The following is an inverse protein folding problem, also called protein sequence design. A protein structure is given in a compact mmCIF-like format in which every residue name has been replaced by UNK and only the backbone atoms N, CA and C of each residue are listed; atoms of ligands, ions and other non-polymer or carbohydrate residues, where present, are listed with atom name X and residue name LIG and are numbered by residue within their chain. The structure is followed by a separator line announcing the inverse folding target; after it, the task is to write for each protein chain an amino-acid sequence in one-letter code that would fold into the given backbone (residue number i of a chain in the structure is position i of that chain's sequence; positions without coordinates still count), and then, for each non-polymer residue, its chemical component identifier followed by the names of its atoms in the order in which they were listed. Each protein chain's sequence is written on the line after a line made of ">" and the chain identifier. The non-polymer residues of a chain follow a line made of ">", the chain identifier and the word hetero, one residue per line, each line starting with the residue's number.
data_IF_590309368057
#
_entry.id   IF_590309368057
#
_cell.length_a   1.000
_cell.length_b   1.000
_cell.length_c   1.000
_cell.angle_alpha   90.00
_cell.angle_beta   90.00
_cell.angle_gamma   90.00
#
_symmetry.space_group_name_H-M   'P 1'
#
loop_
_entity.id
_entity.type
_entity.pdbx_description
1 polymer ?
#
# COMPACT_ATOMS: atom_id res chain seq x y z
N UNK A 1 15.70 31.56 -1.18
CA UNK A 1 15.37 31.31 0.27
C UNK A 1 13.62 31.14 0.59
N UNK A 2 13.68 29.68 0.91
CA UNK A 2 12.10 29.58 1.33
C UNK A 2 12.06 29.83 2.58
N UNK A 3 10.56 30.57 3.14
CA UNK A 3 10.31 30.70 4.37
C UNK A 3 9.82 29.89 5.57
N UNK A 4 9.86 29.93 6.19
CA UNK A 4 8.69 28.47 7.15
C UNK A 4 7.45 29.60 7.09
N UNK A 5 6.41 28.52 6.61
CA UNK A 5 4.99 29.02 6.36
C UNK A 5 4.15 29.24 7.52
N UNK A 6 4.41 28.77 8.81
CA UNK A 6 3.73 28.56 10.15
C UNK A 6 4.67 29.79 10.47
N UNK A 7 6.29 30.22 10.40
CA UNK A 7 6.58 31.46 11.18
C UNK A 7 6.10 32.48 9.99
N UNK A 8 6.23 32.55 9.04
CA UNK A 8 5.18 33.53 8.05
C UNK A 8 3.92 34.01 8.72
N UNK A 9 3.11 32.75 9.33
CA UNK A 9 1.61 32.98 9.30
C UNK A 9 1.28 33.93 10.52
N UNK A 10 2.74 33.99 11.24
CA UNK A 10 2.82 34.84 12.39
C UNK A 10 3.12 36.07 12.69
N UNK A 11 3.52 36.72 11.41
CA UNK A 11 4.14 38.02 10.71
C UNK A 11 2.84 38.74 10.37
N UNK A 12 2.89 39.89 10.86
CA UNK A 12 1.78 41.28 10.50
C UNK A 12 1.87 41.32 9.08
N UNK A 13 0.44 40.12 8.15
CA UNK A 13 0.81 40.96 6.58
C UNK A 13 -0.02 42.31 6.21
N UNK A 14 -0.07 42.20 4.82
CA UNK A 14 -0.30 43.63 4.30
C UNK A 14 -1.22 42.84 3.42
N UNK A 15 -2.44 44.23 3.38
CA UNK A 15 -3.89 44.17 2.88
C UNK A 15 -3.62 43.48 0.92
N UNK A 16 -2.26 43.46 0.19
CA UNK A 16 -2.63 43.16 -0.94
C UNK A 16 -1.42 42.27 -0.92
N UNK A 17 -1.27 41.77 -1.87
CA UNK A 17 -0.25 40.55 -2.60
C UNK A 17 0.79 41.45 -2.46
N UNK A 18 1.00 42.25 -3.41
CA UNK A 18 2.29 43.37 -3.80
C UNK A 18 2.78 43.51 -2.53
N UNK A 19 1.87 44.13 -2.09
CA UNK A 19 2.46 44.81 -0.61
C UNK A 19 2.82 43.90 0.63
N UNK A 20 2.53 42.70 0.31
CA UNK A 20 2.71 41.92 1.31
C UNK A 20 4.31 41.15 0.51
N UNK A 21 4.47 40.63 -0.41
CA UNK A 21 5.24 40.38 -1.14
C UNK A 21 6.84 41.31 -0.45
N UNK A 22 6.38 43.02 -0.71
CA UNK A 22 7.86 43.51 -0.77
C UNK A 22 7.57 43.70 0.99
N UNK A 23 7.13 43.12 1.65
CA UNK A 23 7.26 43.88 3.24
C UNK A 23 7.82 42.40 3.53
N UNK A 24 7.45 40.70 3.27
CA UNK A 24 7.97 39.97 3.63
C UNK A 24 9.76 39.58 3.28
N UNK A 25 9.92 40.67 1.83
CA UNK A 25 11.19 40.84 1.26
C UNK A 25 11.81 41.85 2.25
N UNK A 26 11.79 42.80 3.09
CA UNK A 26 12.14 43.68 3.50
C UNK A 26 12.60 42.75 5.33
N UNK A 27 11.74 41.78 5.57
CA UNK A 27 11.84 41.03 6.80
C UNK A 27 12.86 40.04 6.43
N UNK A 28 12.93 39.46 5.55
CA UNK A 28 14.71 38.96 4.69
C UNK A 28 15.34 39.43 4.94
N UNK A 29 15.52 40.50 4.65
CA UNK A 29 16.89 41.58 4.21
C UNK A 29 17.18 41.95 5.89
N UNK A 30 16.45 41.69 7.16
CA UNK A 30 16.42 42.27 8.08
C UNK A 30 16.72 41.21 9.16
N UNK A 31 16.83 39.46 8.04
CA UNK A 31 17.15 38.79 9.05
C UNK A 31 15.80 38.29 9.75
N UNK A 32 14.76 38.80 10.04
CA UNK A 32 13.61 38.55 11.22
C UNK A 32 12.63 37.86 10.70
N UNK A 33 13.16 37.12 9.38
CA UNK A 33 12.52 35.68 9.20
C UNK A 33 13.09 34.54 9.02
N UNK A 34 12.96 33.57 9.77
CA UNK A 34 14.00 32.41 9.69
C UNK A 34 13.66 31.17 8.03
N UNK A 35 14.76 30.98 8.12
CA UNK A 35 14.90 29.74 6.46
C UNK A 35 13.99 28.40 6.76
N UNK A 36 13.65 28.05 6.19
CA UNK A 36 12.56 26.43 6.09
C UNK A 36 14.34 25.93 5.87
N UNK A 37 13.85 24.60 6.87
CA UNK A 37 15.01 23.21 6.47
C UNK A 37 14.81 22.61 5.32
N UNK A 38 15.61 22.82 4.28
CA UNK A 38 15.51 22.11 3.20
C UNK A 38 16.58 20.85 3.42
N UNK A 39 16.41 19.77 3.08
CA UNK A 39 17.15 18.49 3.34
C UNK A 39 17.90 18.35 2.26
N UNK A 40 19.24 18.14 2.84
CA UNK A 40 20.02 17.78 1.65
C UNK A 40 19.64 17.10 0.38
N UNK A 41 20.41 16.73 -0.89
CA UNK A 41 19.60 16.02 -2.01
C UNK A 41 19.62 14.64 -1.39
N UNK A 42 20.65 13.81 -0.60
CA UNK A 42 20.66 12.60 -0.47
C UNK A 42 19.13 12.27 0.72
N UNK A 43 18.91 13.25 1.11
CA UNK A 43 17.95 12.71 2.19
C UNK A 43 16.66 13.31 1.30
N UNK A 44 16.51 14.00 0.21
CA UNK A 44 15.53 14.20 -0.85
C UNK A 44 15.22 12.81 -1.50
N UNK A 45 15.98 12.82 -2.24
CA UNK A 45 16.21 11.15 -3.12
C UNK A 45 15.70 10.01 -1.87
N UNK A 46 16.39 10.32 -0.71
CA UNK A 46 15.89 8.47 0.05
C UNK A 46 14.64 8.83 0.82
N UNK A 47 13.94 10.19 0.34
CA UNK A 47 12.28 10.54 1.05
C UNK A 47 11.44 10.09 -0.01
N UNK A 48 12.14 10.60 -1.39
CA UNK A 48 11.07 10.46 -2.69
C UNK A 48 10.90 8.35 -2.97
N UNK A 49 11.75 7.87 -2.66
CA UNK A 49 11.78 6.46 -2.83
C UNK A 49 11.24 5.84 -2.04
N UNK A 50 11.16 6.24 -0.48
CA UNK A 50 10.11 5.82 0.03
C UNK A 50 9.17 6.01 0.29
N UNK A 51 8.68 7.07 0.06
CA UNK A 51 7.33 7.57 -0.45
C UNK A 51 6.88 7.05 -1.54
N UNK A 52 7.61 6.58 -2.57
CA UNK A 52 6.94 5.63 -3.71
C UNK A 52 6.83 4.19 -3.70
N UNK A 53 7.75 3.61 -2.52
CA UNK A 53 7.32 2.46 -1.85
C UNK A 53 6.06 2.75 -1.08
N UNK A 54 5.81 3.34 -0.42
CA UNK A 54 4.68 3.63 0.42
C UNK A 54 3.14 3.56 -0.68
N UNK A 55 3.35 4.03 -1.54
CA UNK A 55 2.15 4.66 -2.16
C UNK A 55 1.97 2.91 -3.08
N UNK A 56 2.99 2.18 -3.18
CA UNK A 56 2.78 0.62 -3.82
C UNK A 56 2.91 -0.51 -3.30
N UNK A 57 2.68 0.05 -1.41
CA UNK A 57 2.22 -0.45 -0.83
C UNK A 57 0.63 -1.05 -0.62
N UNK A 58 0.28 0.56 -0.75
CA UNK A 58 -1.09 1.13 -0.34
C UNK A 58 -1.96 0.54 -1.93
N UNK A 59 -1.23 0.12 -2.95
CA UNK A 59 -1.34 -0.03 -4.54
C UNK A 59 -1.84 -1.60 -4.13
N UNK A 60 -0.93 -2.62 -3.50
CA UNK A 60 -0.92 -3.59 -3.66
C UNK A 60 -2.16 -4.22 -2.53
N UNK A 61 -2.09 -3.63 -1.53
CA UNK A 61 -3.30 -3.38 -0.43
C UNK A 61 -4.65 -3.16 -1.17
N UNK A 62 -4.66 -2.14 -1.94
CA UNK A 62 -6.23 -1.58 -2.47
C UNK A 62 -6.72 -2.99 -3.35
N UNK A 63 -5.16 -3.71 -4.31
CA UNK A 63 -6.02 -4.91 -5.10
C UNK A 63 -6.38 -5.97 -4.33
N UNK A 64 -5.28 -6.63 -2.95
CA UNK A 64 -5.88 -7.75 -2.13
C UNK A 64 -7.43 -7.06 -2.18
N UNK A 65 -7.70 -6.20 -1.40
CA UNK A 65 -9.28 -5.78 -1.31
C UNK A 65 -10.30 -5.96 -2.40
N UNK A 66 -9.45 -5.41 -3.81
CA UNK A 66 -10.35 -6.21 -4.89
C UNK A 66 -10.57 -7.84 -5.30
N UNK A 67 -9.98 -8.10 -4.76
CA UNK A 67 -9.55 -9.70 -5.19
C UNK A 67 -10.49 -10.39 -3.72
N UNK A 68 -10.61 -9.64 -2.52
CA UNK A 68 -11.84 -10.31 -1.18
C UNK A 68 -13.00 -9.53 -2.12
N UNK A 69 -13.50 -8.61 -2.21
CA UNK A 69 -14.95 -8.13 -3.06
C UNK A 69 -15.32 -9.01 -4.33
N UNK A 70 -14.33 -9.78 -4.98
CA UNK A 70 -15.20 -10.96 -5.94
C UNK A 70 -14.95 -11.81 -5.09
N UNK A 71 -14.45 -12.35 -3.99
CA UNK A 71 -14.67 -13.75 -3.59
C UNK A 71 -16.19 -13.69 -2.72
N UNK A 72 -15.76 -12.56 -2.23
CA UNK A 72 -17.40 -12.10 -1.44
C UNK A 72 -18.40 -12.18 -2.28
N UNK A 73 -18.39 -11.56 -3.18
CA UNK A 73 -19.34 -11.77 -4.35
C UNK A 73 -20.00 -13.39 -4.54
N UNK A 74 -18.51 -14.19 -4.62
CA UNK A 74 -18.77 -15.30 -5.07
C UNK A 74 -19.66 -16.25 -3.76
N UNK A 75 -20.05 -15.45 -2.78
CA UNK A 75 -20.34 -15.97 -1.48
C UNK A 75 -18.90 -17.19 -0.51
N UNK A 76 -17.51 -16.68 -1.18
CA UNK A 76 -16.55 -17.03 -0.47
C UNK A 76 -15.85 -16.06 0.38
N UNK A 77 -15.85 -16.41 1.74
CA UNK A 77 -15.82 -15.93 2.72
C UNK A 77 -14.34 -16.01 3.85
N UNK A 78 -13.36 -15.92 2.72
CA UNK A 78 -11.93 -16.27 3.18
C UNK A 78 -11.38 -15.58 4.27
N UNK A 79 -11.60 -13.86 3.97
CA UNK A 79 -11.55 -13.24 5.29
C UNK A 79 -11.81 -13.50 6.57
N UNK A 80 -13.00 -14.21 6.86
CA UNK A 80 -13.76 -14.65 8.40
C UNK A 80 -12.86 -15.61 9.08
N UNK A 81 -12.18 -16.09 8.18
CA UNK A 81 -11.44 -17.36 9.00
C UNK A 81 -9.79 -17.33 8.91
N UNK A 82 -9.28 -16.50 7.87
CA UNK A 82 -7.86 -16.58 7.68
C UNK A 82 -7.46 -15.01 8.16
N UNK A 83 -6.63 -14.71 9.16
CA UNK A 83 -6.73 -13.00 9.50
C UNK A 83 -5.53 -12.76 8.45
N UNK A 84 -5.13 -12.95 7.72
CA UNK A 84 -4.28 -12.59 6.31
C UNK A 84 -4.33 -13.34 5.13
N UNK A 85 -5.03 -12.85 4.57
CA UNK A 85 -5.14 -13.59 3.27
C UNK A 85 -3.28 -13.31 1.93
N UNK A 86 -2.50 -12.14 2.36
CA UNK A 86 -1.90 -12.44 1.45
C UNK A 86 -1.07 -13.36 2.55
N UNK A 87 -1.16 -13.51 3.72
CA UNK A 87 -0.20 -14.70 4.39
C UNK A 87 -0.45 -16.54 3.56
N UNK A 88 0.82 -17.07 3.31
CA UNK A 88 1.55 -18.14 2.70
C UNK A 88 -0.16 -18.99 2.35
N UNK A 89 -0.89 -19.58 3.82
CA UNK A 89 -2.22 -20.24 3.29
C UNK A 89 -3.11 -19.98 2.53
N UNK A 90 -3.64 -18.45 2.66
CA UNK A 90 -4.26 -17.53 1.83
C UNK A 90 -3.89 -17.33 0.41
N UNK A 91 -2.85 -17.08 0.03
CA UNK A 91 -1.97 -17.35 -1.70
C UNK A 91 -1.93 -18.39 -1.96
N UNK A 92 -1.69 -19.56 -1.24
CA UNK A 92 -1.66 -21.12 -1.68
C UNK A 92 -2.96 -21.27 -2.11
N UNK A 93 -4.47 -20.93 -1.31
CA UNK A 93 -5.94 -21.32 -1.66
C UNK A 93 -5.83 -20.59 -2.61
N UNK A 94 -5.72 -19.10 -3.02
CA UNK A 94 -6.03 -18.06 -4.16
C UNK A 94 -5.80 -18.65 -5.29
N UNK A 95 -4.58 -19.33 -5.43
CA UNK A 95 -3.89 -19.81 -6.57
C UNK A 95 -4.42 -20.93 -7.11
N UNK A 96 -5.19 -21.85 -6.08
CA UNK A 96 -6.09 -22.75 -6.44
C UNK A 96 -6.88 -22.63 -7.04
N UNK A 97 -7.65 -21.53 -6.32
CA UNK A 97 -8.94 -21.12 -7.22
C UNK A 97 -8.90 -20.89 -8.27
N UNK A 98 -7.85 -19.92 -9.03
CA UNK A 98 -7.53 -19.32 -10.22
C UNK A 98 -7.17 -20.53 -10.77
N UNK A 99 -6.44 -21.61 -10.38
CA UNK A 99 -6.08 -22.99 -11.32
C UNK A 99 -7.13 -23.83 -11.96
N UNK A 100 -8.85 -23.39 -11.12
CA UNK A 100 -9.87 -23.76 -10.94
C UNK A 100 -10.16 -24.80 -10.34
N UNK A 101 -9.64 -25.26 -8.94
CA UNK A 101 -10.23 -25.50 -8.00
C UNK A 101 -11.08 -25.00 -6.97
N UNK A 102 -12.20 -25.43 -6.84
CA UNK A 102 -13.56 -24.90 -6.23
C UNK A 102 -14.00 -25.89 -4.98
N UNK A 103 -13.58 -26.98 -4.76
CA UNK A 103 -13.87 -28.06 -3.56
C UNK A 103 -12.88 -27.30 -2.56
N UNK A 104 -14.64 -26.78 -1.57
CA UNK A 104 -13.74 -26.34 -0.45
C UNK A 104 -12.84 -27.46 0.58
N UNK A 105 -13.04 -28.98 0.51
CA UNK A 105 -12.77 -29.85 1.17
C UNK A 105 -11.00 -29.30 0.95
N UNK A 106 -10.75 -29.39 -0.62
CA UNK A 106 -9.51 -29.30 -1.02
C UNK A 106 -9.12 -28.38 -0.84
N UNK A 107 -9.68 -27.49 -1.26
CA UNK A 107 -8.82 -26.13 -0.88
C UNK A 107 -8.70 -25.74 1.10
N UNK A 108 -9.09 -26.01 1.78
CA UNK A 108 -9.09 -25.97 3.11
C UNK A 108 -7.72 -26.64 3.67
N UNK A 109 -7.17 -27.92 3.01
CA UNK A 109 -6.22 -28.63 3.59
C UNK A 109 -4.85 -28.02 2.68
N UNK A 110 -5.32 -27.13 1.95
CA UNK A 110 -4.22 -26.45 1.56
C UNK A 110 -3.68 -25.83 2.47
N UNK A 111 -4.46 -24.81 3.85
CA UNK A 111 -4.09 -24.71 5.12
C UNK A 111 -2.91 -25.14 5.33
N UNK A 112 -1.81 -24.05 5.85
CA UNK A 112 -0.42 -24.58 6.86
C UNK A 112 -0.67 -24.26 8.21
N UNK A 113 0.04 -24.43 9.05
CA UNK A 113 0.02 -23.85 10.68
C UNK A 113 -0.52 -23.64 11.37
N UNK A 114 -0.99 -22.65 11.78
CA UNK A 114 -2.06 -22.15 12.76
C UNK A 114 -3.32 -22.27 12.17
N UNK A 115 -3.54 -21.97 10.62
CA UNK A 115 -4.80 -21.85 9.55
C UNK A 115 -5.27 -23.16 9.79
N UNK A 116 -4.67 -24.53 10.21
CA UNK A 116 -5.10 -25.72 10.21
C UNK A 116 -6.10 -26.00 10.78
N UNK A 117 -6.04 -25.56 12.12
CA UNK A 117 -7.12 -25.77 13.43
C UNK A 117 -8.33 -25.02 12.73
N UNK A 118 -8.58 -24.25 12.18
CA UNK A 118 -9.80 -23.68 11.74
C UNK A 118 -10.21 -24.06 10.16
N UNK A 119 -9.89 -25.60 9.70
CA UNK A 119 -10.07 -26.11 8.34
C UNK A 119 -11.60 -26.28 8.76
N UNK A 120 -12.41 -26.74 9.73
CA UNK A 120 -13.88 -27.11 9.45
C UNK A 120 -14.57 -25.92 9.26
N UNK A 121 -13.68 -24.35 9.77
CA UNK A 121 -14.65 -23.39 9.43
C UNK A 121 -14.34 -22.61 8.00
N UNK A 122 -13.07 -22.41 7.78
CA UNK A 122 -12.84 -22.86 6.47
C UNK A 122 -13.91 -23.07 5.48
N UNK A 123 -13.90 -24.78 5.53
CA UNK A 123 -14.61 -25.32 4.62
C UNK A 123 -16.23 -24.84 4.40
N UNK A 124 -16.74 -24.40 5.67
CA UNK A 124 -18.21 -23.44 5.43
C UNK A 124 -17.61 -22.31 4.42
N UNK A 125 -16.94 -21.18 4.89
CA UNK A 125 -16.60 -20.11 4.22
C UNK A 125 -16.16 -20.73 2.84
N UNK A 126 -15.52 -21.30 2.91
CA UNK A 126 -15.17 -21.61 1.10
C UNK A 126 -16.42 -22.04 0.15
N UNK A 127 -17.50 -22.06 1.31
CA UNK A 127 -19.08 -22.65 0.12
C UNK A 127 -19.16 -21.42 -1.00
N UNK A 128 -18.98 -21.27 -1.69
CA UNK A 128 -18.97 -20.61 -3.27
C UNK A 128 -19.34 -21.10 -4.42
N UNK A 129 -19.56 -20.21 -5.48
CA UNK A 129 -19.50 -20.90 -6.59
C UNK A 129 -18.83 -19.33 -7.68
N UNK A 130 -17.64 -20.14 -7.81
CA UNK A 130 -16.60 -19.19 -8.89
C UNK A 130 -17.13 -19.78 -10.00
N UNK A 131 -17.48 -18.53 -10.66
CA UNK A 131 -17.71 -19.05 -12.33
C UNK A 131 -15.97 -18.99 -12.90
N UNK A 132 -15.92 -19.53 -14.15
CA UNK A 132 -14.59 -19.31 -15.14
C UNK A 132 -14.30 -17.37 -14.85
N UNK A 133 -15.12 -16.70 -15.39
CA UNK A 133 -14.93 -15.32 -15.36
C UNK A 133 -14.34 -14.96 -14.40
N UNK A 134 -14.92 -15.46 -12.91
CA UNK A 134 -14.31 -14.23 -11.87
C UNK A 134 -12.94 -15.25 -11.71
N UNK A 135 -12.61 -16.46 -12.11
CA UNK A 135 -11.13 -17.07 -12.42
C UNK A 135 -10.71 -16.03 -12.55
N UNK A 136 -10.88 -15.64 -14.68
CA UNK A 136 -10.07 -15.31 -15.15
C UNK A 136 -9.79 -13.62 -14.05
N UNK A 137 -10.50 -12.98 -13.54
CA UNK A 137 -10.21 -11.81 -13.02
C UNK A 137 -9.44 -12.24 -12.30
N UNK A 138 -9.42 -12.91 -11.06
CA UNK A 138 -8.63 -13.37 -9.99
C UNK A 138 -7.11 -13.09 -10.37
N UNK A 139 -6.94 -14.06 -11.78
CA UNK A 139 -6.00 -14.43 -12.25
C UNK A 139 -5.52 -12.97 -12.61
N UNK A 140 -5.66 -11.89 -13.12
CA UNK A 140 -5.14 -10.98 -13.32
C UNK A 140 -4.96 -9.94 -12.30
N UNK A 141 -5.28 -10.10 -11.19
CA UNK A 141 -5.48 -9.13 -9.91
C UNK A 141 -4.27 -10.01 -9.30
N UNK A 142 -4.33 -11.63 -9.14
CA UNK A 142 -3.23 -12.16 -8.19
C UNK A 142 -1.76 -11.64 -9.34
N UNK A 143 -1.73 -11.67 -10.59
CA UNK A 143 -0.52 -10.79 -10.97
C UNK A 143 0.15 -10.04 -10.97
N UNK A 144 -1.05 -8.91 -10.77
CA UNK A 144 -0.89 -7.70 -10.29
C UNK A 144 -0.44 -7.36 -8.80
N UNK A 145 -0.53 -8.41 -7.73
CA UNK A 145 0.18 -8.44 -6.53
C UNK A 145 1.41 -8.69 -6.80
N UNK A 146 1.66 -9.78 -7.72
CA UNK A 146 2.90 -10.60 -7.39
C UNK A 146 3.88 -9.49 -8.24
N UNK A 147 3.32 -8.40 -9.18
CA UNK A 147 4.41 -7.48 -9.90
C UNK A 147 4.35 -6.43 -8.62
N UNK A 148 3.50 -6.33 -8.05
CA UNK A 148 3.75 -4.97 -6.89
C UNK A 148 4.50 -5.70 -5.91
N UNK A 149 4.58 -6.73 -5.29
CA UNK A 149 5.15 -7.41 -4.52
C UNK A 149 6.50 -7.61 -5.06
N UNK A 150 7.24 -7.84 -5.75
CA UNK A 150 8.29 -7.17 -6.70
C UNK A 150 8.92 -6.17 -6.72
N UNK A 151 8.02 -5.31 -6.91
CA UNK A 151 8.46 -4.04 -7.10
C UNK A 151 8.73 -3.33 -5.64
N UNK A 152 7.94 -3.42 -4.61
CA UNK A 152 8.45 -3.52 -3.17
C UNK A 152 9.57 -4.12 -2.62
N UNK A 153 10.05 -4.69 -3.16
CA UNK A 153 11.26 -5.98 -2.86
C UNK A 153 12.78 -5.18 -3.23
N UNK A 154 11.90 -4.64 -5.00
CA UNK A 154 13.47 -3.76 -5.78
C UNK A 154 13.70 -2.52 -5.17
N UNK A 155 12.68 -1.98 -4.86
CA UNK A 155 12.80 -0.49 -3.66
C UNK A 155 13.34 -0.85 -2.19
N UNK A 156 12.69 -1.91 -1.61
CA UNK A 156 13.27 -2.42 -0.66
C UNK A 156 14.85 -2.88 -0.68
N UNK A 157 15.31 -2.70 -1.97
CA UNK A 157 16.85 -3.26 -1.53
C UNK A 157 17.61 -1.88 -2.35
N UNK A 158 17.39 -0.50 -2.93
CA UNK A 158 17.50 0.39 -3.07
C UNK A 158 17.51 0.98 -2.43
N UNK A 159 16.11 1.47 -1.22
CA UNK A 159 16.25 2.01 0.00
C UNK A 159 18.08 1.44 0.80
N UNK A 160 17.90 0.06 0.71
CA UNK A 160 18.67 -0.21 2.24
C UNK A 160 20.46 0.03 1.48
N UNK A 161 20.68 -0.36 0.47
CA UNK A 161 21.72 0.69 -0.52
C UNK A 161 21.78 2.31 -0.50
N UNK A 162 20.89 3.20 -0.13
CA UNK A 162 21.08 4.15 -0.36
C UNK A 162 21.13 4.97 1.41
N UNK A 163 20.72 3.93 2.36
CA UNK A 163 21.32 4.10 4.13
C UNK A 163 22.41 3.69 3.94
N UNK A 164 22.84 2.63 3.42
CA UNK A 164 24.32 2.24 3.95
C UNK A 164 25.25 2.58 2.53
N UNK A 165 25.76 3.73 2.19
CA UNK A 165 26.82 4.37 1.51
C UNK A 165 27.91 3.39 1.62
#
# INVERSE_FOLDING_TARGET
>A
MVVNAQHIKGVPGRKTDVKDAEWIADLVRHGLVKASYIPNRDQRELREITRYRQEVIEERARELNRIQAVLEGCNVKLSSVITDISGKSGMTILKAIVSGETDPVVLSELAEGRARDKIPEMQKSLQGRISEHQQKMLKHQLGHIESLTALIMDLDADIKKKQNP
#
